data_IF_478904710357
#
_entry.id   IF_478904710357
#
_cell.length_a   1.000
_cell.length_b   1.000
_cell.length_c   1.000
_cell.angle_alpha   90.00
_cell.angle_beta   90.00
_cell.angle_gamma   90.00
#
_symmetry.space_group_name_H-M   'P 1'
#
loop_
_entity.id
_entity.type
_entity.pdbx_description
1 polymer ?
#
# COMPACT_ATOMS: atom_id res chain seq x y z
N UNK A 1 10.67 -12.95 7.82
CA UNK A 1 9.48 -12.27 9.11
C UNK A 1 8.51 -11.88 8.24
N UNK A 2 6.98 -12.07 8.18
CA UNK A 2 6.05 -11.04 7.37
C UNK A 2 5.57 -10.46 8.14
N UNK A 3 5.40 -8.78 7.78
CA UNK A 3 5.22 -7.43 8.87
C UNK A 3 4.03 -7.03 8.20
N UNK A 4 3.35 -7.93 7.01
CA UNK A 4 2.01 -6.58 6.48
C UNK A 4 1.28 -7.98 5.97
N UNK A 5 -0.14 -7.51 6.43
CA UNK A 5 -1.00 -8.85 5.95
C UNK A 5 -1.95 -8.03 4.98
N UNK A 6 -2.17 -8.61 3.36
CA UNK A 6 -2.99 -7.93 2.73
C UNK A 6 -4.58 -8.17 2.40
N UNK A 7 -5.28 -7.66 2.71
CA UNK A 7 -6.55 -7.85 2.03
C UNK A 7 -6.91 -7.52 0.75
N UNK A 8 -7.42 -8.93 0.07
CA UNK A 8 -7.24 -8.68 -1.17
C UNK A 8 -8.44 -7.83 -1.88
N UNK A 9 -8.56 -7.33 -3.03
CA UNK A 9 -9.87 -6.75 -3.86
C UNK A 9 -10.92 -7.40 -3.94
N UNK A 10 -11.13 -8.42 -3.55
CA UNK A 10 -12.54 -9.62 -3.77
C UNK A 10 -13.07 -8.90 -3.11
N UNK A 11 -12.68 -8.59 -1.61
CA UNK A 11 -13.59 -8.05 -0.69
C UNK A 11 -13.67 -6.80 -0.31
N UNK A 12 -12.59 -6.04 -1.47
CA UNK A 12 -12.97 -4.08 -1.52
C UNK A 12 -13.70 -3.97 -2.12
N UNK A 13 -14.12 -4.73 -3.39
CA UNK A 13 -14.92 -3.99 -4.85
C UNK A 13 -16.10 -3.65 -4.15
N UNK A 14 -17.02 -4.26 -3.40
CA UNK A 14 -18.45 -4.28 -3.40
C UNK A 14 -18.83 -3.60 -2.16
N UNK A 15 -17.82 -2.75 -0.66
CA UNK A 15 -18.25 -1.46 -0.07
C UNK A 15 -19.03 -0.72 -0.34
N UNK A 16 -19.14 -0.32 -1.77
CA UNK A 16 -19.95 1.10 -2.32
C UNK A 16 -21.45 0.36 -2.33
N UNK A 17 -22.13 -1.05 -2.32
CA UNK A 17 -22.89 -0.67 -2.73
C UNK A 17 -23.98 -0.87 -1.03
N UNK A 18 -24.20 -0.56 -0.83
CA UNK A 18 -25.19 -0.16 1.00
C UNK A 18 -25.85 -1.44 0.74
N UNK A 19 -26.64 -1.77 0.00
CA UNK A 19 -26.98 -3.49 0.38
C UNK A 19 -26.23 -4.39 -0.14
N UNK A 20 -24.63 -4.63 -0.02
CA UNK A 20 -23.67 -5.97 -0.51
C UNK A 20 -22.81 -5.52 0.69
N UNK A 21 -23.32 -5.54 2.08
CA UNK A 21 -21.86 -5.82 3.01
C UNK A 21 -21.44 -6.85 3.59
N UNK A 22 -21.38 -8.19 3.17
CA UNK A 22 -21.28 -9.48 3.35
C UNK A 22 -20.01 -9.74 3.37
N UNK A 23 -19.13 -9.09 3.02
CA UNK A 23 -17.77 -9.13 3.39
C UNK A 23 -16.90 -8.00 4.30
N UNK A 24 -17.47 -7.38 4.68
CA UNK A 24 -17.22 -6.41 6.18
C UNK A 24 -16.79 -7.04 7.50
N UNK A 25 -17.91 -8.43 8.02
CA UNK A 25 -16.94 -9.16 8.72
C UNK A 25 -16.25 -10.29 8.43
N UNK A 26 -15.45 -10.62 7.48
CA UNK A 26 -14.40 -11.28 7.24
C UNK A 26 -13.07 -10.32 7.54
N UNK A 27 -13.50 -8.75 6.59
CA UNK A 27 -12.56 -7.94 6.50
C UNK A 27 -11.94 -7.85 8.18
N UNK A 28 -12.97 -7.42 9.13
CA UNK A 28 -13.25 -7.21 10.28
C UNK A 28 -12.24 -8.16 10.97
N UNK A 29 -12.54 -9.87 10.78
CA UNK A 29 -11.54 -11.14 11.42
C UNK A 29 -10.36 -10.72 10.66
N UNK A 30 -9.54 -10.49 9.20
CA UNK A 30 -8.63 -10.26 9.06
C UNK A 30 -7.84 -9.38 9.77
N UNK A 31 -8.65 -8.06 9.73
CA UNK A 31 -7.77 -7.16 11.35
C UNK A 31 -7.94 -7.80 12.38
N UNK A 32 -8.29 -8.22 12.54
CA UNK A 32 -8.24 -8.42 14.19
C UNK A 32 -7.15 -9.50 14.01
N UNK A 33 -7.00 -10.81 13.21
CA UNK A 33 -6.04 -11.57 13.37
C UNK A 33 -4.39 -10.93 12.89
N UNK A 34 -4.06 -9.68 12.24
CA UNK A 34 -3.22 -9.18 11.90
C UNK A 34 -2.95 -8.48 13.32
N UNK A 35 -3.45 -7.86 13.81
CA UNK A 35 -3.44 -6.91 15.21
C UNK A 35 -2.91 -8.21 16.01
N UNK A 36 -3.42 -9.26 16.56
CA UNK A 36 -3.17 -10.43 17.27
C UNK A 36 -1.99 -11.08 16.72
N UNK A 37 -1.28 -10.98 15.41
CA UNK A 37 -0.22 -11.52 15.21
C UNK A 37 0.72 -9.99 15.13
N UNK A 38 0.58 -9.35 15.45
CA UNK A 38 1.62 -7.41 15.32
C UNK A 38 2.10 -7.59 14.08
N UNK A 39 1.05 -7.83 12.99
CA UNK A 39 1.31 -7.35 11.19
C UNK A 39 0.29 -6.18 11.07
N UNK A 40 0.91 -5.46 10.16
CA UNK A 40 0.45 -4.20 9.46
C UNK A 40 -0.98 -4.69 8.66
N UNK A 41 -1.80 -3.97 7.96
CA UNK A 41 -2.83 -4.40 7.24
C UNK A 41 -2.57 -3.33 6.22
N UNK A 42 -2.49 -3.80 4.72
CA UNK A 42 -2.95 -2.62 3.78
C UNK A 42 -3.86 -3.50 2.52
N UNK A 43 -5.09 -2.67 2.81
CA UNK A 43 -6.06 -3.35 1.81
C UNK A 43 -6.10 -2.96 0.04
N UNK A 44 -6.20 -4.13 -1.09
CA UNK A 44 -6.23 -3.41 -2.46
C UNK A 44 -7.13 -3.48 -3.54
N UNK A 45 -7.08 -2.71 -4.01
CA UNK A 45 -8.15 -2.37 -5.02
C UNK A 45 -8.79 -1.44 -4.48
N UNK A 46 -8.59 -0.52 -3.60
CA UNK A 46 -9.61 0.56 -3.30
C UNK A 46 -9.28 1.67 -4.23
N UNK A 47 -10.81 2.13 -5.06
CA UNK A 47 -10.97 2.86 -6.03
C UNK A 47 -11.96 4.27 -5.31
N UNK A 48 -12.47 4.06 -4.30
CA UNK A 48 -13.53 5.32 -3.47
C UNK A 48 -13.08 5.47 -2.59
N UNK A 49 -13.42 7.01 -2.78
CA UNK A 49 -13.50 7.65 -0.87
C UNK A 49 -14.01 6.63 0.12
N UNK A 50 -15.23 6.28 -0.34
CA UNK A 50 -16.66 4.97 0.81
C UNK A 50 -15.65 4.10 0.89
N UNK A 51 -15.42 3.29 0.00
CA UNK A 51 -14.17 2.29 0.24
C UNK A 51 -13.38 2.41 1.51
N UNK A 52 -12.52 3.58 0.94
CA UNK A 52 -11.26 4.12 2.10
C UNK A 52 -11.70 4.27 3.27
N UNK A 53 -13.39 4.85 4.02
CA UNK A 53 -13.64 5.48 4.87
C UNK A 53 -14.11 3.77 5.55
N UNK A 54 -14.77 3.40 4.84
CA UNK A 54 -15.39 1.98 5.46
C UNK A 54 -13.79 1.49 6.31
N UNK A 55 -12.80 0.87 5.23
CA UNK A 55 -11.70 0.34 5.68
C UNK A 55 -11.10 0.78 7.41
N UNK A 56 -10.68 2.29 6.89
CA UNK A 56 -10.17 3.41 8.20
C UNK A 56 -11.33 3.20 9.16
N UNK A 57 -12.27 2.68 9.22
CA UNK A 57 -13.52 2.84 10.69
C UNK A 57 -13.08 1.70 11.18
N UNK A 58 -12.99 0.08 10.38
CA UNK A 58 -12.14 -0.85 10.75
C UNK A 58 -11.00 -1.56 11.24
N UNK A 59 -10.21 -0.20 10.95
CA UNK A 59 -9.32 -0.21 11.78
C UNK A 59 -8.03 -0.49 10.43
N UNK A 60 -8.02 -0.75 9.22
CA UNK A 60 -7.29 -1.18 8.26
C UNK A 60 -6.21 0.44 8.18
N UNK A 61 -5.20 -0.21 7.97
CA UNK A 61 -4.14 1.12 7.98
C UNK A 61 -3.14 1.78 6.97
N UNK A 62 -3.38 0.91 5.73
CA UNK A 62 -3.09 0.84 4.80
C UNK A 62 -4.12 0.47 3.88
N UNK A 63 -3.70 1.43 2.40
CA UNK A 63 -4.65 1.14 0.95
C UNK A 63 -4.00 1.13 -0.21
N UNK A 64 -4.15 0.32 -0.56
CA UNK A 64 -3.60 0.43 -2.38
C UNK A 64 -4.39 0.43 -3.36
N UNK A 65 -5.14 1.04 -4.06
CA UNK A 65 -5.68 1.12 -5.14
C UNK A 65 -5.60 2.62 -6.33
N UNK A 66 -6.49 2.27 -7.54
CA UNK A 66 -6.74 3.88 -8.57
C UNK A 66 -7.22 4.89 -7.54
N UNK A 67 -7.67 5.20 -6.17
CA UNK A 67 -7.96 6.06 -5.63
C UNK A 67 -6.41 6.87 -5.15
N UNK A 68 -5.62 5.89 -4.80
CA UNK A 68 -3.91 6.40 -4.95
C UNK A 68 -3.47 7.11 -6.15
N UNK A 69 -3.18 6.11 -6.99
CA UNK A 69 -2.70 5.99 -8.35
C UNK A 69 -3.45 4.61 -8.99
N UNK A 70 -2.90 4.57 -10.60
CA UNK A 70 -3.25 3.72 -11.44
C UNK A 70 -1.92 3.15 -11.57
N UNK A 71 -1.66 1.90 -12.08
CA UNK A 71 -0.20 1.29 -12.39
C UNK A 71 0.71 2.50 -13.60
N UNK A 72 1.79 2.69 -12.88
CA UNK A 72 2.70 4.28 -13.68
C UNK A 72 3.32 3.27 -14.71
N UNK A 73 3.92 3.71 -15.52
CA UNK A 73 5.35 3.31 -16.39
C UNK A 73 6.31 4.00 -15.41
N UNK A 74 7.43 3.55 -14.96
CA UNK A 74 8.46 3.25 -14.35
C UNK A 74 8.84 4.98 -14.21
N UNK A 75 8.91 5.59 -15.30
CA UNK A 75 9.14 7.47 -15.53
C UNK A 75 8.28 8.00 -15.19
N UNK A 76 6.98 7.74 -15.01
CA UNK A 76 5.49 8.68 -14.62
C UNK A 76 6.13 8.25 -12.93
N UNK A 77 6.41 7.04 -12.35
CA UNK A 77 6.25 6.97 -11.15
C UNK A 77 7.08 7.70 -10.76
N UNK A 78 8.58 7.87 -11.15
CA UNK A 78 9.80 8.68 -10.65
C UNK A 78 9.63 9.50 -10.27
N UNK A 79 9.11 10.51 -11.74
CA UNK A 79 8.27 12.38 -11.25
C UNK A 79 7.20 11.98 -10.42
N UNK A 80 6.32 11.56 -10.19
CA UNK A 80 5.15 11.32 -9.20
C UNK A 80 5.56 11.37 -7.90
N UNK A 81 6.19 10.24 -7.54
CA UNK A 81 6.84 10.12 -6.42
C UNK A 81 7.97 9.89 -5.98
N UNK A 82 9.16 10.05 -6.98
CA UNK A 82 10.29 9.91 -6.65
C UNK A 82 11.53 11.50 -6.58
N UNK A 83 10.44 11.86 -7.84
CA UNK A 83 11.31 13.53 -8.04
C UNK A 83 11.54 14.41 -6.83
N UNK A 84 11.46 14.08 -5.29
CA UNK A 84 11.83 15.25 -4.21
C UNK A 84 12.67 14.20 -3.28
N UNK A 85 13.19 13.12 -3.79
CA UNK A 85 14.08 12.26 -3.08
C UNK A 85 15.44 12.68 -3.31
N UNK A 86 16.15 14.15 -3.54
CA UNK A 86 17.59 14.14 -3.53
C UNK A 86 18.51 12.83 -3.24
N UNK A 87 18.62 12.11 -4.30
CA UNK A 87 19.63 11.63 -3.41
C UNK A 87 20.79 11.68 -3.38
N UNK A 88 21.40 12.08 -2.00
CA UNK A 88 22.78 12.51 -1.69
C UNK A 88 23.56 11.46 -2.21
N UNK A 89 24.39 11.99 -3.30
CA UNK A 89 25.17 11.02 -3.97
C UNK A 89 26.64 10.92 -3.48
N UNK A 90 26.43 10.03 -2.51
CA UNK A 90 27.50 9.26 -2.49
C UNK A 90 28.51 8.40 -3.32
N UNK A 91 28.91 8.79 -3.99
CA UNK A 91 29.78 8.12 -4.94
C UNK A 91 30.74 7.46 -4.22
N UNK A 92 31.19 5.84 -4.65
CA UNK A 92 32.46 5.41 -3.94
C UNK A 92 33.95 6.19 -4.69
N UNK A 93 34.64 6.20 -3.56
CA UNK A 93 35.70 6.92 -3.05
C UNK A 93 36.44 5.88 -4.55
N UNK A 94 36.80 5.88 -5.87
CA UNK A 94 37.50 5.26 -6.62
C UNK A 94 39.24 5.50 -6.03
N UNK A 95 39.48 4.85 -5.25
CA UNK A 95 41.02 4.98 -5.68
C UNK A 95 41.93 4.75 -6.59
N UNK A 96 42.61 5.90 -6.78
CA UNK A 96 43.49 6.12 -8.00
C UNK A 96 44.59 5.10 -7.38
N UNK A 97 45.13 3.83 -8.89
CA UNK A 97 46.06 3.13 -8.88
C UNK A 97 47.34 4.10 -9.63
N UNK A 98 48.45 4.52 -8.88
CA UNK A 98 49.72 5.11 -9.39
C UNK A 98 49.96 4.36 -10.22
N UNK A 99 50.66 4.18 -11.47
CA UNK A 99 51.37 3.90 -12.05
C UNK A 99 52.82 4.25 -11.79
N UNK A 100 53.48 3.12 -11.97
CA UNK A 100 54.86 3.15 -11.26
C UNK A 100 55.73 2.61 -12.62
#
# INVERSE_FOLDING_TARGET
PVDVLKIDRAFVKDLDDPQNRRDIPVITGIIALARSLGLHTVAEGVETHHQRAVLQSLGCEMIQGYLISKPLPRHEFEQAFLGQFRVASKGPHLRQVKPG
#
